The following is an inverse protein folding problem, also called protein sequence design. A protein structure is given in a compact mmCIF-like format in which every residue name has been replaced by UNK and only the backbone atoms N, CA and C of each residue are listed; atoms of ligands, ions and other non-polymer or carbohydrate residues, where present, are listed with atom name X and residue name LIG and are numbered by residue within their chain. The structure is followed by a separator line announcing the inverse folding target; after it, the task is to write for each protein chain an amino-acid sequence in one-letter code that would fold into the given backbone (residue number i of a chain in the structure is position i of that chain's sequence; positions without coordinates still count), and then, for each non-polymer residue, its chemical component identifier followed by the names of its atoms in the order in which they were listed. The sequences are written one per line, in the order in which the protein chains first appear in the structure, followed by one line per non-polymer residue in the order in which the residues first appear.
data_IF_589506292648
#
_entry.id   IF_589506292648
#
_cell.length_a   1.000
_cell.length_b   1.000
_cell.length_c   1.000
_cell.angle_alpha   90.00
_cell.angle_beta   90.00
_cell.angle_gamma   90.00
#
_symmetry.space_group_name_H-M   'P 1'
#
loop_
_entity.id
_entity.type
_entity.pdbx_description
1 polymer ?
#
# COMPACT_ATOMS: atom_id res chain seq x y z
N UNK A 1 -1.28 -14.98 16.00
CA UNK A 1 -1.44 -15.36 14.53
C UNK A 1 -3.04 -15.20 14.23
N UNK A 2 -3.74 -13.72 14.46
CA UNK A 2 -4.70 -13.39 14.49
C UNK A 2 -5.34 -12.47 13.20
N UNK A 3 -4.40 -12.05 12.48
CA UNK A 3 -4.04 -10.88 11.53
C UNK A 3 -4.20 -11.08 10.12
N UNK A 4 -4.41 -12.34 9.36
CA UNK A 4 -4.39 -12.76 7.72
C UNK A 4 -5.46 -13.01 7.89
N UNK A 5 -6.53 -13.21 8.70
CA UNK A 5 -8.16 -13.08 8.39
C UNK A 5 -8.99 -12.05 8.46
N UNK A 6 -8.60 -10.99 8.23
CA UNK A 6 -9.35 -9.96 7.97
C UNK A 6 -9.75 -10.06 6.60
N UNK A 7 -11.27 -10.13 6.50
CA UNK A 7 -12.96 -10.52 5.82
C UNK A 7 -11.90 -10.44 4.65
N UNK A 8 -11.55 -8.75 4.28
CA UNK A 8 -11.27 -8.44 2.79
C UNK A 8 -9.63 -8.91 2.30
N UNK A 9 -8.74 -9.74 3.31
CA UNK A 9 -7.52 -10.39 2.33
C UNK A 9 -8.40 -11.67 2.21
N UNK A 10 -9.15 -12.33 2.84
CA UNK A 10 -9.53 -14.13 2.60
C UNK A 10 -10.24 -14.35 1.38
N UNK A 11 -10.77 -13.12 0.90
CA UNK A 11 -11.64 -13.01 -0.24
C UNK A 11 -10.97 -12.23 -1.32
N UNK A 12 -9.69 -11.92 -0.85
CA UNK A 12 -8.72 -11.50 -2.01
C UNK A 12 -8.01 -12.75 -2.87
N UNK A 13 -7.51 -13.98 -1.21
CA UNK A 13 -7.01 -14.95 -1.47
C UNK A 13 -7.72 -16.12 -2.13
N UNK A 14 -9.21 -16.22 -1.94
CA UNK A 14 -10.17 -17.01 -2.58
C UNK A 14 -9.94 -16.74 -3.90
N UNK A 15 -10.36 -15.20 -4.72
CA UNK A 15 -10.46 -14.69 -5.59
C UNK A 15 -9.18 -15.17 -6.55
N UNK A 16 -7.94 -15.38 -6.26
CA UNK A 16 -6.57 -15.54 -6.64
C UNK A 16 -6.45 -16.85 -6.76
N UNK A 17 -6.97 -17.79 -5.92
CA UNK A 17 -7.01 -19.37 -5.55
C UNK A 17 -7.99 -19.94 -6.90
N UNK A 18 -8.93 -18.89 -7.13
CA UNK A 18 -10.05 -19.38 -8.10
C UNK A 18 -9.79 -19.03 -9.44
N UNK A 19 -8.55 -17.90 -9.63
CA UNK A 19 -8.33 -17.73 -11.17
C UNK A 19 -7.17 -18.65 -11.25
N UNK A 20 -6.35 -18.97 -10.38
CA UNK A 20 -5.41 -20.27 -10.85
C UNK A 20 -6.03 -21.13 -10.91
N UNK A 21 -6.83 -21.96 -9.89
CA UNK A 21 -7.31 -23.17 -10.67
C UNK A 21 -8.17 -23.01 -11.89
N UNK A 22 -8.44 -22.12 -12.64
CA UNK A 22 -9.56 -21.57 -13.54
C UNK A 22 -8.42 -21.80 -15.15
N UNK A 23 -7.48 -21.04 -14.15
CA UNK A 23 -6.27 -21.05 -15.31
C UNK A 23 -5.38 -22.39 -15.80
N UNK A 24 -5.41 -23.14 -14.52
CA UNK A 24 -4.64 -24.31 -15.06
C UNK A 24 -5.69 -25.35 -15.51
N UNK A 25 -7.01 -25.28 -15.55
CA UNK A 25 -8.21 -26.25 -15.91
C UNK A 25 -7.98 -25.78 -17.77
N UNK A 26 -7.98 -24.11 -17.64
CA UNK A 26 -8.24 -23.72 -19.36
C UNK A 26 -6.81 -24.43 -19.53
N UNK A 27 -5.91 -24.79 -19.11
CA UNK A 27 -4.18 -24.72 -19.84
C UNK A 27 -4.64 -26.43 -20.25
N UNK A 28 -5.27 -27.07 -19.38
CA UNK A 28 -5.34 -28.73 -19.28
C UNK A 28 -5.90 -29.14 -20.57
N UNK A 29 -7.27 -27.95 -20.43
CA UNK A 29 -7.92 -28.39 -21.85
C UNK A 29 -7.50 -28.14 -22.69
N UNK A 30 -6.85 -27.27 -23.10
CA UNK A 30 -6.09 -26.38 -24.23
C UNK A 30 -5.36 -27.63 -24.66
N UNK A 31 -4.95 -28.49 -23.84
CA UNK A 31 -3.68 -29.49 -24.26
C UNK A 31 -4.33 -30.61 -24.23
N UNK A 32 -5.55 -30.65 -23.96
CA UNK A 32 -6.08 -32.15 -24.75
C UNK A 32 -7.34 -32.12 -26.03
N UNK A 33 -7.09 -30.41 -26.05
CA UNK A 33 -7.69 -30.06 -27.53
C UNK A 33 -6.55 -29.95 -28.38
N UNK A 34 -5.53 -29.30 -27.98
CA UNK A 34 -4.18 -29.57 -28.76
C UNK A 34 -4.15 -30.62 -29.53
N UNK A 35 -3.91 -31.91 -28.69
CA UNK A 35 -4.13 -33.43 -29.23
C UNK A 35 -5.27 -33.93 -29.97
N UNK A 36 -6.30 -33.49 -29.94
CA UNK A 36 -7.37 -33.86 -31.07
C UNK A 36 -7.94 -33.21 -32.28
N UNK A 37 -6.64 -32.00 -32.82
CA UNK A 37 -7.24 -31.82 -33.54
C UNK A 37 -5.87 -31.46 -35.18
N UNK A 38 -4.59 -31.93 -34.36
CA UNK A 38 -3.49 -31.86 -35.34
C UNK A 38 -2.68 -30.70 -34.71
N UNK A 39 -1.97 -30.41 -33.38
CA UNK A 39 -1.28 -29.03 -33.01
C UNK A 39 -0.59 -28.65 -33.66
N UNK A 40 -0.68 -27.25 -34.20
CA UNK A 40 -0.12 -26.19 -34.31
C UNK A 40 0.90 -25.67 -33.42
N UNK A 41 2.11 -24.53 -33.48
CA UNK A 41 2.37 -23.76 -32.53
C UNK A 41 1.74 -22.97 -31.94
N UNK A 42 0.84 -22.45 -32.70
CA UNK A 42 0.30 -21.55 -32.47
C UNK A 42 -0.89 -22.16 -30.82
N UNK A 43 -1.70 -23.18 -31.08
CA UNK A 43 -1.86 -23.94 -29.73
C UNK A 43 -1.56 -24.40 -29.10
N UNK A 44 -0.07 -24.05 -29.12
CA UNK A 44 0.63 -24.73 -27.45
C UNK A 44 1.14 -23.40 -27.33
N UNK A 45 1.09 -22.02 -27.89
CA UNK A 45 1.38 -20.48 -27.03
C UNK A 45 0.15 -20.61 -26.41
N UNK A 46 -1.34 -21.06 -26.76
CA UNK A 46 -2.00 -20.53 -26.20
C UNK A 46 -2.78 -21.61 -24.63
N UNK A 47 -1.92 -22.94 -24.94
CA UNK A 47 -1.85 -23.57 -23.71
C UNK A 47 -0.60 -23.25 -22.61
N UNK A 48 0.19 -22.51 -23.25
CA UNK A 48 1.26 -22.17 -22.34
C UNK A 48 0.99 -20.73 -21.89
N UNK A 49 -0.02 -20.09 -22.54
CA UNK A 49 -0.35 -18.82 -21.84
C UNK A 49 -1.01 -18.84 -20.65
N UNK A 50 -1.96 -19.91 -20.21
CA UNK A 50 -2.79 -19.83 -18.96
C UNK A 50 -1.67 -20.13 -18.08
N UNK A 51 -1.13 -20.80 -17.91
CA UNK A 51 0.16 -20.69 -16.54
C UNK A 51 0.68 -19.49 -16.60
N UNK A 52 1.35 -18.35 -18.00
CA UNK A 52 2.14 -17.70 -17.93
C UNK A 52 0.81 -16.21 -16.74
N UNK A 53 -0.40 -16.33 -16.84
CA UNK A 53 -1.21 -15.32 -16.82
C UNK A 53 -1.27 -15.89 -15.02
N UNK A 54 -1.33 -17.07 -14.78
CA UNK A 54 -1.82 -18.13 -13.61
C UNK A 54 -0.38 -17.12 -12.64
N UNK A 55 0.69 -17.53 -13.31
CA UNK A 55 2.06 -17.12 -12.21
C UNK A 55 2.39 -15.52 -12.44
N UNK A 56 1.72 -14.71 -13.58
CA UNK A 56 1.48 -13.26 -13.30
C UNK A 56 0.60 -12.81 -12.31
N UNK A 57 -0.83 -13.49 -12.10
CA UNK A 57 -1.50 -12.98 -11.08
C UNK A 57 -1.31 -13.23 -9.72
N UNK A 58 -0.67 -14.48 -9.04
CA UNK A 58 0.39 -15.00 -8.17
C UNK A 58 1.11 -13.58 -7.73
N UNK A 59 1.97 -13.28 -8.96
CA UNK A 59 3.31 -12.08 -8.61
C UNK A 59 2.92 -11.27 -8.01
N UNK A 60 1.62 -10.61 -9.01
CA UNK A 60 0.84 -9.57 -8.90
C UNK A 60 0.34 -9.22 -7.30
N UNK A 61 -0.08 -10.58 -6.79
CA UNK A 61 -0.89 -10.85 -5.64
C UNK A 61 -0.01 -10.36 -4.14
N UNK A 62 1.21 -11.22 -4.99
CA UNK A 62 2.26 -11.53 -3.94
C UNK A 62 3.04 -10.20 -3.77
N UNK A 63 3.08 -8.77 -4.91
CA UNK A 63 3.38 -7.76 -4.47
C UNK A 63 2.37 -6.94 -4.05
N UNK A 64 1.30 -7.27 -3.96
CA UNK A 64 0.26 -6.40 -3.37
C UNK A 64 0.15 -6.95 -2.00
N UNK A 65 0.56 -8.04 -1.45
CA UNK A 65 0.60 -8.41 -0.12
C UNK A 65 1.71 -7.51 0.36
N UNK A 66 2.88 -7.90 -0.26
CA UNK A 66 4.05 -7.41 0.66
C UNK A 66 3.75 -5.58 0.18
N UNK A 67 3.54 -4.63 -0.09
CA UNK A 67 3.04 -3.82 -0.46
C UNK A 67 2.40 -3.28 0.97
N UNK A 68 1.00 -4.16 0.96
CA UNK A 68 0.46 -3.64 2.28
C UNK A 68 1.16 -4.27 3.32
N UNK A 69 1.85 -4.75 3.35
CA UNK A 69 2.42 -5.38 4.85
C UNK A 69 3.57 -3.84 4.89
N UNK A 70 4.47 -3.12 4.45
CA UNK A 70 4.90 -2.17 4.10
C UNK A 70 4.49 -0.94 4.14
N UNK A 71 3.39 -0.77 4.14
CA UNK A 71 2.09 0.10 4.04
C UNK A 71 1.87 0.38 5.67
N UNK A 72 1.89 -1.04 6.59
CA UNK A 72 1.22 -1.13 7.92
C UNK A 72 2.67 -0.59 8.86
N UNK A 73 4.28 -0.40 8.39
CA UNK A 73 5.48 0.05 8.89
C UNK A 73 5.49 1.30 8.64
N UNK A 74 5.51 1.68 7.51
CA UNK A 74 5.42 3.26 7.63
C UNK A 74 4.43 4.33 8.29
N UNK A 75 3.43 3.93 8.37
CA UNK A 75 2.64 4.93 9.34
C UNK A 75 3.17 5.14 10.68
N UNK A 76 3.81 3.73 11.36
CA UNK A 76 4.37 3.90 12.98
C UNK A 76 5.77 4.70 12.59
N UNK A 77 6.67 4.75 11.20
CA UNK A 77 8.01 4.93 10.99
C UNK A 77 7.65 6.92 10.80
N UNK A 78 6.41 7.63 9.95
CA UNK A 78 6.21 8.24 9.66
C UNK A 78 5.36 9.27 10.92
N UNK A 79 4.83 8.52 12.11
CA UNK A 79 4.16 9.13 13.19
C UNK A 79 5.81 9.50 13.86
N UNK A 80 6.96 8.56 13.89
CA UNK A 80 7.95 9.26 14.69
C UNK A 80 9.01 10.20 14.12
N UNK A 81 9.08 10.10 12.81
CA UNK A 81 9.32 10.97 12.18
C UNK A 81 8.84 12.60 12.09
N UNK A 82 7.60 12.18 12.36
CA UNK A 82 6.85 13.63 12.37
C UNK A 82 7.01 14.39 13.71
N UNK A 83 6.54 13.45 14.53
CA UNK A 83 6.87 14.01 15.95
C UNK A 83 8.42 14.49 15.97
N UNK A 84 9.54 13.54 15.98
CA UNK A 84 10.52 14.48 15.63
C UNK A 84 11.08 15.52 15.31
N UNK A 85 10.74 15.58 14.16
CA UNK A 85 10.38 16.71 13.25
C UNK A 85 9.87 18.07 14.03
N UNK A 86 8.46 17.68 14.62
CA UNK A 86 7.75 18.55 15.35
C UNK A 86 8.71 18.94 16.29
N UNK A 87 9.27 18.22 17.39
CA UNK A 87 10.01 18.63 18.34
C UNK A 87 11.29 19.56 17.77
N UNK A 88 11.97 19.31 17.04
CA UNK A 88 12.88 19.97 16.10
C UNK A 88 12.60 21.23 15.93
N UNK A 89 11.47 21.43 14.81
CA UNK A 89 11.24 22.60 14.65
C UNK A 89 10.72 23.71 15.80
N UNK A 90 9.41 22.98 16.95
CA UNK A 90 9.01 23.57 17.97
C UNK A 90 10.62 24.38 19.39
N UNK A 91 11.55 23.53 19.41
CA UNK A 91 13.10 23.71 19.62
C UNK A 91 13.54 24.79 19.22
N UNK A 92 13.69 25.11 18.03
CA UNK A 92 14.08 26.16 16.91
C UNK A 92 13.31 27.10 17.15
N UNK A 93 12.03 27.17 17.32
CA UNK A 93 11.24 28.56 17.52
C UNK A 93 11.06 29.07 19.06
N UNK A 94 11.49 27.92 20.28
CA UNK A 94 11.55 28.40 21.59
C UNK A 94 12.79 28.99 21.20
N UNK A 95 14.32 28.48 21.02
CA UNK A 95 15.21 29.58 21.09
C UNK A 95 15.71 30.81 20.62
N UNK A 96 14.52 30.58 19.27
CA UNK A 96 14.59 32.19 18.42
C UNK A 96 13.83 33.24 19.94
N UNK A 97 12.89 32.80 19.91
CA UNK A 97 11.98 33.65 20.48
C UNK A 97 12.57 33.89 21.91
N UNK A 98 14.04 33.20 22.47
CA UNK A 98 14.34 33.22 23.58
C UNK A 98 15.79 34.17 23.03
N UNK A 99 16.11 34.51 22.28
CA UNK A 99 17.38 35.22 21.47
C UNK A 99 16.83 36.18 21.18
N UNK A 100 15.88 36.72 20.54
CA UNK A 100 14.91 38.05 19.96
C UNK A 100 13.99 38.19 21.60
N UNK A 101 13.94 39.26 21.96
CA UNK A 101 12.72 39.85 22.84
C UNK A 101 11.68 40.05 21.87
N UNK A 102 12.23 41.00 21.04
CA UNK A 102 11.12 41.40 20.04
C UNK A 102 9.78 40.58 19.38
N UNK A 103 10.53 38.98 18.74
CA UNK A 103 9.75 38.01 18.21
C UNK A 103 8.69 37.70 19.44
N UNK A 104 9.09 37.22 20.66
CA UNK A 104 8.26 37.18 21.57
C UNK A 104 7.28 38.12 21.97
N UNK A 105 7.58 38.96 22.06
CA UNK A 105 7.10 40.57 21.88
C UNK A 105 5.89 40.65 20.97
N UNK A 106 5.96 40.37 19.86
CA UNK A 106 5.65 40.15 18.50
C UNK A 106 4.18 38.61 18.58
N UNK A 107 4.63 37.75 19.40
CA UNK A 107 3.94 36.59 19.58
C UNK A 107 3.18 36.70 20.37
N UNK A 108 3.46 37.29 21.69
CA UNK A 108 2.37 37.41 22.74
C UNK A 108 0.94 38.67 22.00
N UNK A 109 1.54 39.61 21.27
CA UNK A 109 0.50 40.63 20.47
C UNK A 109 0.18 39.78 19.71
N UNK A 110 0.31 38.60 18.84
CA UNK A 110 -0.25 37.66 17.88
C UNK A 110 -1.48 36.61 18.77
N UNK A 111 -1.43 36.53 20.10
CA UNK A 111 -2.21 35.60 21.06
C UNK A 111 -3.64 36.51 21.27
N UNK A 112 -2.85 37.89 21.97
CA UNK A 112 -4.30 38.86 21.99
C UNK A 112 -4.59 38.94 21.01
N UNK A 113 -4.18 39.07 19.83
CA UNK A 113 -5.40 39.22 18.56
C UNK A 113 -6.58 37.97 18.11
N UNK A 114 -5.92 36.53 18.65
CA UNK A 114 -6.33 35.46 18.63
C UNK A 114 -7.49 35.69 19.42
N UNK A 115 -7.40 35.73 20.93
CA UNK A 115 -8.52 36.01 21.85
C UNK A 115 -9.35 36.91 21.85
N UNK A 116 -8.96 37.98 21.18
CA UNK A 116 -10.02 39.13 21.02
C UNK A 116 -10.72 38.89 19.65
N UNK A 117 -10.57 38.07 18.63
CA UNK A 117 -11.28 37.66 17.68
C UNK A 117 -12.73 36.86 18.17
N UNK A 118 -14.15 37.20 17.84
CA UNK A 118 -15.27 36.30 17.92
C UNK A 118 -14.91 34.86 17.19
N UNK A 119 -15.01 33.61 18.07
CA UNK A 119 -15.16 32.14 17.55
C UNK A 119 -16.41 32.14 17.09
N UNK A 120 -16.11 32.11 15.40
CA UNK A 120 -17.42 31.22 14.38
C UNK A 120 -17.38 29.86 14.35
#
# INVERSE_FOLDING_TARGET
MRMLVTPKWLFGHVVVALLFLACLWLGRWQLDRFQSVGGGPQNLAYALQWPVFAAFGLWFWYRILRDALSQRERPTRRRVHERDAADDVHAVIVADEAADPSLAAYNRYLASLHEGLPRA
#
